data_IF_297750883390
#
_entry.id   IF_297750883390
#
_cell.length_a   1.000
_cell.length_b   1.000
_cell.length_c   1.000
_cell.angle_alpha   90.00
_cell.angle_beta   90.00
_cell.angle_gamma   90.00
#
_symmetry.space_group_name_H-M   'P 1'
#
loop_
_entity.id
_entity.type
_entity.pdbx_description
1 polymer ?
#
# COMPACT_ATOMS: atom_id res chain seq x y z
N UNK A 1 -13.37 2.68 35.27
CA UNK A 1 -12.42 3.12 34.33
C UNK A 1 -11.94 2.14 33.77
N UNK A 2 -12.49 2.16 32.21
CA UNK A 2 -12.37 0.70 31.02
C UNK A 2 -11.31 1.09 30.30
N UNK A 3 -9.94 0.91 30.98
CA UNK A 3 -8.73 1.27 29.47
C UNK A 3 -9.13 1.19 27.94
N UNK A 4 -9.41 2.28 27.33
CA UNK A 4 -9.40 1.79 26.36
C UNK A 4 -8.12 1.60 25.52
N UNK A 5 -7.95 0.31 25.39
CA UNK A 5 -7.22 -0.54 24.72
C UNK A 5 -6.93 0.03 23.13
N UNK A 6 -6.59 1.12 22.79
CA UNK A 6 -6.31 2.18 22.21
C UNK A 6 -5.29 1.10 21.07
N UNK A 7 -6.16 0.97 19.59
CA UNK A 7 -5.90 0.06 18.97
C UNK A 7 -4.28 0.14 18.69
N UNK A 8 -3.42 -0.89 18.42
CA UNK A 8 -2.16 -1.11 18.45
C UNK A 8 -2.10 -0.46 16.48
N UNK A 9 -1.40 0.47 16.31
CA UNK A 9 -1.10 0.96 15.32
C UNK A 9 -0.26 0.04 14.69
N UNK A 10 -0.57 -1.00 13.50
CA UNK A 10 0.44 -2.04 12.89
C UNK A 10 1.70 -1.18 12.23
N UNK A 11 1.45 -0.04 11.69
CA UNK A 11 2.55 0.61 11.11
C UNK A 11 2.53 2.13 11.93
N UNK A 12 3.40 1.94 13.14
CA UNK A 12 3.10 3.55 13.55
C UNK A 12 4.17 4.73 12.76
N UNK A 13 5.17 4.22 12.27
CA UNK A 13 5.29 5.21 11.13
C UNK A 13 5.25 5.43 9.65
N UNK A 14 4.30 4.65 9.33
CA UNK A 14 3.47 4.72 7.93
C UNK A 14 2.61 6.22 7.89
N UNK A 15 2.93 7.04 6.74
CA UNK A 15 2.23 8.36 6.85
C UNK A 15 1.08 8.04 5.83
N UNK A 16 -0.22 8.47 5.20
CA UNK A 16 -0.89 8.25 4.91
C UNK A 16 -0.26 8.47 3.27
N UNK A 17 0.90 9.93 2.99
CA UNK A 17 1.13 10.19 1.81
C UNK A 17 2.48 9.19 1.53
N UNK A 18 3.18 8.83 2.37
CA UNK A 18 4.12 7.52 2.25
C UNK A 18 3.48 5.92 1.77
N UNK A 19 2.07 5.97 2.53
CA UNK A 19 1.09 4.94 1.78
C UNK A 19 0.90 4.38 0.45
N UNK A 20 0.56 6.14 0.29
CA UNK A 20 -0.47 6.20 -1.17
C UNK A 20 1.30 5.69 -1.82
N UNK A 21 2.16 6.79 -1.98
CA UNK A 21 3.55 6.52 -3.16
C UNK A 21 3.79 4.80 -2.74
N UNK A 22 3.88 4.25 -1.93
CA UNK A 22 4.01 2.78 -1.88
C UNK A 22 3.34 1.86 -2.69
N UNK A 23 2.22 2.37 -2.79
CA UNK A 23 0.72 1.50 -3.17
C UNK A 23 0.96 1.68 -4.43
N UNK A 24 1.19 3.13 -4.88
CA UNK A 24 0.95 3.24 -6.41
C UNK A 24 2.23 2.91 -6.96
N UNK A 25 3.64 3.13 -6.21
CA UNK A 25 5.02 2.28 -7.16
C UNK A 25 4.77 0.96 -6.75
N UNK A 26 3.94 -0.32 -6.22
CA UNK A 26 4.24 -1.22 -6.35
C UNK A 26 3.13 -1.56 -6.68
N UNK A 27 1.87 -0.84 -7.46
CA UNK A 27 0.65 -1.45 -8.40
C UNK A 27 1.79 -0.77 -9.93
N UNK A 28 2.33 -0.19 -9.99
CA UNK A 28 2.89 -0.09 -11.21
C UNK A 28 3.77 -1.01 -11.56
N UNK A 29 4.76 -1.47 -10.51
CA UNK A 29 5.97 -2.92 -10.40
C UNK A 29 4.66 -4.01 -10.46
N UNK A 30 4.08 -4.05 -10.13
CA UNK A 30 3.02 -5.53 -10.48
C UNK A 30 2.09 -5.44 -11.67
N UNK A 31 1.90 -4.47 -12.48
CA UNK A 31 1.00 -4.05 -13.71
C UNK A 31 2.11 -4.39 -14.75
N UNK A 32 3.25 -4.07 -14.02
CA UNK A 32 4.22 -4.32 -15.60
C UNK A 32 4.67 -5.69 -15.07
N UNK A 33 4.84 -6.40 -14.57
CA UNK A 33 5.29 -8.12 -14.10
C UNK A 33 4.14 -8.49 -14.60
N UNK A 34 2.51 -8.22 -14.38
CA UNK A 34 1.76 -8.80 -15.49
C UNK A 34 1.54 -8.61 -16.73
N UNK A 35 1.72 -7.27 -17.33
CA UNK A 35 2.23 -7.03 -18.82
C UNK A 35 3.40 -8.29 -19.24
N UNK A 36 3.97 -8.62 -18.41
CA UNK A 36 5.34 -9.40 -19.00
C UNK A 36 4.78 -10.93 -18.55
N UNK A 37 4.14 -11.30 -18.07
CA UNK A 37 3.65 -12.80 -17.57
C UNK A 37 2.78 -13.19 -18.92
N UNK A 38 1.39 -12.24 -19.05
CA UNK A 38 0.54 -12.23 -20.10
C UNK A 38 0.78 -12.37 -21.44
N UNK A 39 1.90 -11.53 -21.70
CA UNK A 39 2.58 -11.52 -23.13
C UNK A 39 3.57 -12.89 -23.10
N UNK A 40 4.29 -13.55 -22.42
CA UNK A 40 4.77 -14.62 -22.66
C UNK A 40 3.52 -15.72 -22.61
N UNK A 41 2.67 -15.69 -22.04
CA UNK A 41 1.86 -16.72 -22.17
C UNK A 41 0.95 -16.77 -23.45
N UNK A 42 0.67 -15.47 -23.84
CA UNK A 42 0.14 -15.36 -25.55
C UNK A 42 0.83 -15.48 -26.76
N UNK A 43 2.04 -15.67 -26.49
CA UNK A 43 2.96 -15.84 -27.57
C UNK A 43 3.49 -17.28 -27.43
N UNK A 44 3.16 -17.90 -26.16
CA UNK A 44 3.23 -19.43 -25.82
C UNK A 44 4.99 -19.96 -25.98
N UNK A 45 5.99 -18.71 -25.46
CA UNK A 45 7.28 -18.84 -25.46
C UNK A 45 7.68 -19.72 -24.30
N UNK A 46 8.57 -20.43 -24.63
CA UNK A 46 9.00 -21.81 -23.50
C UNK A 46 9.92 -20.51 -22.14
N UNK A 47 9.00 -21.01 -21.27
CA UNK A 47 9.13 -19.85 -20.24
C UNK A 47 10.80 -20.17 -19.72
N UNK A 48 11.16 -19.21 -19.71
CA UNK A 48 12.99 -19.23 -19.03
C UNK A 48 13.17 -18.51 -17.66
N UNK A 49 13.86 -18.76 -17.17
CA UNK A 49 14.20 -18.19 -15.76
C UNK A 49 13.95 -16.84 -15.09
N UNK A 50 13.68 -15.66 -16.38
CA UNK A 50 13.41 -14.59 -16.28
C UNK A 50 11.91 -14.67 -16.34
N UNK A 51 11.04 -15.11 -16.71
CA UNK A 51 10.02 -15.67 -16.62
C UNK A 51 8.85 -15.94 -15.66
N UNK A 52 9.91 -16.73 -15.20
CA UNK A 52 9.76 -17.28 -13.61
C UNK A 52 9.85 -16.41 -12.51
N UNK A 53 10.55 -15.89 -12.64
CA UNK A 53 10.99 -14.63 -11.77
C UNK A 53 10.27 -13.81 -11.93
N UNK A 54 9.56 -13.49 -13.05
CA UNK A 54 8.34 -12.33 -13.53
C UNK A 54 6.82 -13.00 -12.53
N UNK A 55 7.12 -14.39 -13.15
CA UNK A 55 5.79 -14.66 -12.35
C UNK A 55 5.80 -14.87 -10.64
N UNK A 56 7.07 -15.37 -10.08
CA UNK A 56 7.65 -14.97 -8.50
C UNK A 56 6.79 -13.62 -8.29
N UNK A 57 7.39 -12.44 -9.00
CA UNK A 57 7.82 -11.35 -8.43
C UNK A 57 6.22 -10.79 -8.86
N UNK A 58 5.28 -11.23 -9.53
CA UNK A 58 3.60 -11.02 -9.60
C UNK A 58 2.70 -11.53 -7.76
N UNK A 59 3.13 -12.61 -7.99
CA UNK A 59 2.68 -13.28 -7.25
C UNK A 59 3.57 -12.33 -5.52
N UNK A 60 4.45 -11.87 -5.15
CA UNK A 60 4.64 -11.17 -4.22
C UNK A 60 4.13 -9.72 -4.40
N UNK A 61 4.48 -9.22 -5.67
CA UNK A 61 2.87 -7.71 -5.51
C UNK A 61 1.93 -7.76 -5.31
N UNK A 62 1.22 -8.76 -5.41
CA UNK A 62 -0.21 -8.95 -5.33
C UNK A 62 -0.54 -8.99 -3.97
N UNK A 63 0.37 -10.02 -3.70
CA UNK A 63 0.36 -10.51 -2.14
C UNK A 63 1.00 -9.39 -1.07
N UNK A 64 1.84 -8.40 -1.40
CA UNK A 64 2.14 -7.14 -0.78
C UNK A 64 1.03 -6.10 -0.98
N UNK A 65 0.45 -5.77 -2.49
CA UNK A 65 -0.75 -5.23 -2.54
C UNK A 65 -1.70 -5.41 -1.82
N UNK A 66 -1.88 -6.82 -1.32
CA UNK A 66 -2.82 -7.27 -0.43
C UNK A 66 -3.11 -6.69 1.03
N UNK A 67 -1.67 -6.92 0.94
CA UNK A 67 -1.53 -6.34 2.76
C UNK A 67 -1.67 -4.70 2.82
N UNK A 68 -1.20 -3.83 2.07
CA UNK A 68 -1.25 -2.86 2.12
C UNK A 68 -2.99 -2.61 2.14
N UNK A 69 -3.54 -3.08 1.04
CA UNK A 69 -5.02 -2.73 1.43
C UNK A 69 -5.41 -3.25 2.71
N UNK A 70 -5.14 -4.63 3.14
CA UNK A 70 -5.09 -4.61 4.81
C UNK A 70 -5.23 -3.54 5.91
N UNK A 71 -3.37 -3.24 5.26
CA UNK A 71 -2.88 -2.12 6.40
C UNK A 71 -4.24 -0.76 6.13
N UNK A 72 -4.77 -0.27 5.40
CA UNK A 72 -5.51 0.90 4.91
C UNK A 72 -6.69 0.23 5.37
N UNK A 73 -7.63 -0.61 5.58
CA UNK A 73 -8.64 -0.99 6.15
C UNK A 73 -8.60 -0.74 7.21
N UNK A 74 -7.47 -1.47 8.30
CA UNK A 74 -7.24 -1.35 9.89
C UNK A 74 -6.89 0.65 10.10
N UNK A 75 -5.66 0.52 9.33
CA UNK A 75 -5.01 2.05 9.95
C UNK A 75 -6.13 3.30 9.23
N UNK A 76 -6.74 3.06 8.53
CA UNK A 76 -7.69 4.06 7.63
C UNK A 76 -8.17 5.37 8.61
N UNK A 77 -8.84 4.51 9.86
CA UNK A 77 -9.14 5.13 10.83
C UNK A 77 -8.46 6.41 11.58
N UNK A 78 -7.28 5.82 11.71
CA UNK A 78 -6.09 7.02 12.43
C UNK A 78 -5.39 7.66 11.54
N UNK A 79 -5.80 7.76 10.45
CA UNK A 79 -5.39 8.64 9.25
C UNK A 79 -5.95 9.69 9.47
N UNK A 80 -6.76 9.42 9.37
CA UNK A 80 -8.40 10.30 9.17
C UNK A 80 -8.07 11.41 11.02
N UNK A 81 -8.26 10.72 11.77
CA UNK A 81 -7.74 11.20 12.57
C UNK A 81 -6.78 12.27 13.44
N UNK A 82 -5.39 11.87 12.56
CA UNK A 82 -4.37 12.47 11.97
C UNK A 82 -4.99 14.20 11.56
N UNK A 83 -5.57 13.95 10.22
CA UNK A 83 -5.65 14.66 9.38
C UNK A 83 -6.89 15.77 10.36
N UNK A 84 -8.04 15.28 10.77
CA UNK A 84 -8.65 16.50 11.49
C UNK A 84 -7.32 17.58 12.61
N UNK A 85 -6.92 16.51 13.38
CA UNK A 85 -6.17 17.33 14.39
C UNK A 85 -4.96 18.22 13.50
N UNK A 86 -4.86 17.96 12.70
CA UNK A 86 -3.50 18.67 11.71
C UNK A 86 -4.80 20.13 10.98
N UNK A 87 -5.59 19.54 11.01
CA UNK A 87 -7.02 20.87 10.04
C UNK A 87 -7.37 21.67 11.06
N UNK A 88 -7.35 21.04 12.20
CA UNK A 88 -7.92 22.01 13.39
C UNK A 88 -6.84 23.04 13.92
N UNK A 89 -5.29 22.21 14.01
CA UNK A 89 -4.05 23.28 14.07
C UNK A 89 -4.17 24.21 13.36
N UNK A 90 -4.21 23.81 12.29
CA UNK A 90 -3.81 24.51 10.70
C UNK A 90 -5.07 25.93 10.89
N UNK A 91 -6.00 25.60 11.03
CA UNK A 91 -7.29 26.38 11.60
C UNK A 91 -7.04 27.93 12.57
N UNK A 92 -6.07 27.30 14.14
CA UNK A 92 -6.11 27.95 15.03
C UNK A 92 -4.72 28.92 14.56
N UNK A 93 -3.44 28.51 13.99
CA UNK A 93 -2.60 29.03 13.61
C UNK A 93 -2.72 30.05 12.29
N UNK A 94 -3.71 30.15 11.82
CA UNK A 94 -4.26 30.77 10.66
C UNK A 94 -4.81 32.31 11.55
N UNK A 95 -5.46 32.15 13.06
CA UNK A 95 -6.33 32.68 13.59
C UNK A 95 -5.36 33.77 14.68
N UNK A 96 -4.42 33.93 14.66
CA UNK A 96 -3.15 34.15 15.56
C UNK A 96 -2.09 35.48 14.18
#
# INVERSE_FOLDING_TARGET
>A
MSEAKGAKRLQPKMTRGGFRVQFALWSLWTALQLVLVVRNLAVGTVWDLGGYLSLAGLILGVAYLGFLSYVRHHDGHFWKEEEAKRAEWDRRGRAL
#
